data_IF_918527518547
#
_entry.id   IF_918527518547
#
_cell.length_a   1.000
_cell.length_b   1.000
_cell.length_c   1.000
_cell.angle_alpha   90.00
_cell.angle_beta   90.00
_cell.angle_gamma   90.00
#
_symmetry.space_group_name_H-M   'P 1'
#
loop_
_entity.id
_entity.type
_entity.pdbx_description
1 polymer ?
#
# COMPACT_ATOMS: atom_id res chain seq x y z
N UNK A 1 8.08 -0.67 -9.63
CA UNK A 1 7.81 -1.76 -10.67
C UNK A 1 6.52 -0.87 -11.04
N UNK A 2 6.08 -0.28 -12.48
CA UNK A 2 4.62 0.16 -12.17
C UNK A 2 3.67 -1.23 -12.35
N UNK A 3 2.28 -0.66 -11.50
CA UNK A 3 1.44 -1.66 -11.89
C UNK A 3 0.66 -1.88 -12.98
N UNK A 4 1.08 -3.52 -13.30
CA UNK A 4 0.37 -4.22 -14.97
C UNK A 4 -1.16 -4.76 -14.54
N UNK A 5 -2.22 -4.53 -15.65
CA UNK A 5 -3.24 -5.48 -15.78
C UNK A 5 -3.53 -5.84 -16.63
N UNK A 6 -4.14 -6.92 -17.24
CA UNK A 6 -5.31 -6.74 -18.53
C UNK A 6 -6.29 -6.33 -18.20
N UNK A 7 -6.82 -5.37 -19.25
CA UNK A 7 -7.97 -4.90 -19.81
C UNK A 7 -8.63 -5.46 -20.81
N UNK A 8 -9.63 -5.02 -21.06
CA UNK A 8 -10.52 -5.53 -22.26
C UNK A 8 -9.56 -5.13 -23.55
N UNK A 9 -8.96 -4.79 -23.93
CA UNK A 9 -8.27 -3.95 -24.59
C UNK A 9 -6.79 -4.47 -24.90
N UNK A 10 -6.90 -5.62 -23.99
CA UNK A 10 -4.84 -5.90 -23.81
C UNK A 10 -4.44 -5.37 -22.95
N UNK A 11 -3.10 -5.19 -22.90
CA UNK A 11 -2.10 -4.24 -21.60
C UNK A 11 -2.66 -2.87 -21.51
N UNK A 12 -2.24 -2.76 -19.75
CA UNK A 12 -2.49 -1.44 -19.27
C UNK A 12 -1.38 -0.47 -19.87
N UNK A 13 -0.64 -1.31 -19.91
CA UNK A 13 0.74 -0.42 -20.50
C UNK A 13 0.13 1.08 -21.43
N UNK A 14 0.86 2.44 -20.79
CA UNK A 14 0.41 3.17 -21.89
C UNK A 14 -0.51 3.44 -21.92
N UNK A 15 -1.55 3.51 -20.91
CA UNK A 15 -3.17 3.89 -20.21
C UNK A 15 -2.72 4.38 -18.89
N UNK A 16 -3.62 5.79 -19.12
CA UNK A 16 -3.51 6.49 -17.40
C UNK A 16 -4.15 5.29 -16.25
N UNK A 17 -3.04 5.84 -15.44
CA UNK A 17 -4.03 4.54 -13.98
C UNK A 17 -3.83 5.60 -12.81
N UNK A 18 -5.54 5.46 -12.17
CA UNK A 18 -5.43 6.19 -11.00
C UNK A 18 -5.64 5.20 -9.84
N UNK A 19 -5.02 4.93 -8.80
CA UNK A 19 -5.22 4.02 -7.65
C UNK A 19 -5.92 4.72 -6.96
N UNK A 20 -7.08 4.57 -6.09
CA UNK A 20 -8.10 5.28 -5.05
C UNK A 20 -7.81 4.60 -4.29
N UNK A 21 -7.55 3.89 -3.99
CA UNK A 21 -7.73 2.63 -2.90
C UNK A 21 -6.69 1.66 -2.94
N UNK A 22 -5.74 0.95 -1.63
CA UNK A 22 -4.93 -0.18 -1.87
C UNK A 22 -4.99 -0.96 -0.04
N UNK A 23 -5.02 -2.26 -0.31
CA UNK A 23 -4.90 -2.90 0.58
C UNK A 23 -3.68 -3.54 0.79
N UNK A 24 -2.96 -3.63 2.26
CA UNK A 24 -1.66 -4.27 2.04
C UNK A 24 -2.00 -5.48 2.97
N UNK A 25 -1.81 -6.71 3.09
CA UNK A 25 -1.86 -8.05 3.98
C UNK A 25 -0.03 -7.82 4.32
N UNK A 26 -0.27 -7.82 5.45
CA UNK A 26 1.01 -7.82 6.54
C UNK A 26 0.60 -9.65 7.70
N UNK A 27 2.26 -10.15 7.53
CA UNK A 27 1.98 -11.34 8.76
C UNK A 27 3.30 -10.32 9.46
N UNK A 28 2.46 -11.08 10.91
CA UNK A 28 3.68 -11.03 12.28
C UNK A 28 4.28 -9.56 11.53
N UNK A 29 3.87 -8.72 11.64
CA UNK A 29 4.44 -7.35 11.38
C UNK A 29 4.38 -6.34 12.20
N UNK A 30 5.22 -5.14 12.39
CA UNK A 30 4.94 -3.86 13.23
C UNK A 30 5.79 -2.72 12.33
N UNK A 31 4.82 -1.77 12.24
CA UNK A 31 5.27 -0.24 11.73
C UNK A 31 5.10 -0.45 10.59
N UNK A 32 5.93 0.55 9.38
CA UNK A 32 6.05 0.51 7.95
C UNK A 32 4.91 1.74 7.43
N UNK A 33 5.74 1.92 6.33
CA UNK A 33 5.19 3.38 5.63
C UNK A 33 4.66 2.98 3.76
N UNK A 34 3.28 3.02 3.39
CA UNK A 34 2.91 3.29 2.45
C UNK A 34 2.93 4.41 1.57
N UNK A 35 2.90 4.45 0.40
CA UNK A 35 2.86 5.34 -1.09
C UNK A 35 2.70 5.69 -2.15
N UNK A 36 2.59 6.44 -3.00
CA UNK A 36 2.87 6.57 -4.12
C UNK A 36 4.10 6.74 -4.71
N UNK A 37 5.32 7.22 -3.60
CA UNK A 37 6.59 7.71 -4.58
C UNK A 37 7.16 7.23 -2.67
N UNK A 38 8.92 7.51 -2.76
CA UNK A 38 9.78 7.65 -1.32
C UNK A 38 9.14 8.84 -0.73
N UNK A 39 8.74 10.44 -1.16
CA UNK A 39 8.74 11.24 -0.68
C UNK A 39 6.82 11.72 -0.42
N UNK A 40 5.96 10.51 -0.71
CA UNK A 40 5.05 11.14 -0.43
C UNK A 40 4.17 9.90 0.36
N UNK A 41 4.45 9.13 2.00
CA UNK A 41 4.17 8.17 2.30
C UNK A 41 3.57 8.79 3.46
N UNK A 42 2.66 7.75 4.07
CA UNK A 42 1.55 7.60 5.06
C UNK A 42 2.04 6.38 5.82
N UNK A 43 2.16 6.78 7.29
CA UNK A 43 2.61 5.56 8.35
C UNK A 43 1.57 4.70 8.92
N UNK A 44 1.87 3.58 8.53
CA UNK A 44 0.56 2.18 9.22
C UNK A 44 0.77 2.20 10.37
N UNK A 45 -0.21 2.64 11.10
CA UNK A 45 -0.55 2.38 12.31
C UNK A 45 -1.06 0.96 12.64
N UNK A 46 -0.11 -0.06 13.74
CA UNK A 46 -0.52 -0.69 14.03
C UNK A 46 -1.43 -1.07 15.02
N UNK A 47 -1.05 0.14 15.92
CA UNK A 47 -1.77 0.00 17.34
C UNK A 47 -3.10 0.49 17.59
N UNK A 48 -4.00 -1.30 18.41
CA UNK A 48 -5.18 -0.57 18.20
C UNK A 48 -5.53 -0.28 20.40
N UNK A 49 -6.74 0.49 20.26
CA UNK A 49 -6.89 0.49 21.71
C UNK A 49 -6.76 -0.36 22.79
N UNK A 50 -6.86 -1.52 22.51
CA UNK A 50 -6.23 -2.75 23.52
C UNK A 50 -4.32 -3.03 23.66
N UNK A 51 -3.88 -2.36 23.52
CA UNK A 51 -2.76 -2.12 23.55
C UNK A 51 -1.98 -1.46 25.07
N UNK A 52 -1.59 -1.92 26.24
CA UNK A 52 -1.47 -1.23 26.83
C UNK A 52 -0.03 -0.45 27.07
N UNK A 53 -0.09 0.43 27.35
CA UNK A 53 1.03 1.90 27.65
C UNK A 53 2.07 1.12 28.53
N UNK A 54 3.39 0.94 28.05
CA UNK A 54 4.39 0.96 28.67
C UNK A 54 4.84 -0.53 28.19
N UNK A 55 4.31 -1.18 27.01
CA UNK A 55 4.90 -2.34 26.96
C UNK A 55 5.15 -2.24 25.10
N UNK A 56 5.80 -3.07 24.85
CA UNK A 56 5.94 -3.50 23.22
C UNK A 56 4.77 -4.24 22.55
N UNK A 57 4.22 -3.37 21.44
CA UNK A 57 3.32 -4.18 21.05
C UNK A 57 3.17 -5.20 20.34
N UNK A 58 2.67 -6.03 20.49
CA UNK A 58 2.76 -7.47 19.56
C UNK A 58 2.45 -7.41 18.20
N UNK A 59 3.25 -8.73 17.51
CA UNK A 59 3.12 -8.25 15.79
C UNK A 59 1.98 -8.83 15.58
N UNK A 60 1.47 -7.97 14.63
CA UNK A 60 0.36 -8.39 14.09
C UNK A 60 0.47 -9.22 12.28
N UNK A 61 -0.67 -9.81 12.40
CA UNK A 61 -1.25 -10.11 11.17
C UNK A 61 -2.86 -9.77 10.91
N UNK A 62 -1.84 -8.55 9.75
CA UNK A 62 -3.79 -7.90 9.09
C UNK A 62 -3.49 -7.74 8.31
N UNK A 63 -4.77 -7.39 7.53
CA UNK A 63 -5.04 -6.27 6.31
C UNK A 63 -5.04 -4.33 6.57
N UNK A 64 -4.58 -4.01 5.96
CA UNK A 64 -4.45 -2.56 6.01
C UNK A 64 -5.24 -2.22 4.80
N UNK A 65 -6.37 -1.38 5.25
CA UNK A 65 -6.95 -0.84 4.00
C UNK A 65 -6.29 0.73 4.33
N UNK A 66 -5.90 1.08 3.18
CA UNK A 66 -6.00 2.70 2.48
C UNK A 66 -7.01 3.13 1.75
N UNK A 67 -8.06 3.59 2.73
CA UNK A 67 -9.36 4.67 1.64
C UNK A 67 -9.15 5.55 1.14
N UNK A 68 -7.90 6.44 1.02
CA UNK A 68 -7.46 7.10 -0.12
C UNK A 68 -6.17 7.14 -0.07
N UNK A 69 -5.63 6.34 -1.06
CA UNK A 69 -4.05 6.12 -1.55
C UNK A 69 -3.77 7.56 -2.42
N UNK A 70 -2.71 8.41 -2.13
CA UNK A 70 -1.73 9.60 -2.46
C UNK A 70 -1.64 9.29 -3.69
N UNK A 71 -2.29 8.63 -5.04
CA UNK A 71 -1.63 8.53 -6.04
C UNK A 71 -2.89 9.63 -7.36
N UNK A 72 -1.89 10.78 -8.14
CA UNK A 72 -1.92 11.10 -8.60
C UNK A 72 -2.15 10.22 -9.78
N UNK A 73 -3.59 11.11 -10.72
CA UNK A 73 -3.47 10.29 -12.42
C UNK A 73 -2.35 10.03 -13.12
N UNK A 74 -2.09 9.03 -13.37
CA UNK A 74 -0.35 8.83 -14.22
C UNK A 74 -0.21 7.46 -15.34
N UNK A 75 0.63 7.90 -15.88
CA UNK A 75 1.12 6.23 -16.58
C UNK A 75 2.02 5.43 -15.85
N UNK A 76 2.19 5.77 -14.84
CA UNK A 76 3.55 4.88 -13.74
C UNK A 76 2.30 5.18 -12.78
N UNK A 77 1.64 3.79 -12.33
CA UNK A 77 1.25 3.70 -11.00
C UNK A 77 1.77 2.68 -10.20
N UNK A 78 2.56 3.55 -8.81
CA UNK A 78 3.50 2.51 -8.21
C UNK A 78 3.02 2.49 -6.91
N UNK A 79 2.92 1.44 -6.71
CA UNK A 79 3.03 1.51 -4.63
C UNK A 79 4.77 1.38 -3.79
N UNK A 80 5.00 2.19 -3.21
CA UNK A 80 6.16 1.71 -1.90
C UNK A 80 5.82 1.56 -0.68
N UNK A 81 6.53 0.26 -0.38
CA UNK A 81 6.15 -0.15 1.01
C UNK A 81 7.77 0.05 1.49
N UNK A 82 7.68 0.67 2.77
CA UNK A 82 9.20 1.06 3.26
C UNK A 82 8.70 1.23 4.51
N UNK A 83 9.94 -0.07 5.28
CA UNK A 83 10.33 0.26 6.59
C UNK A 83 11.71 0.85 6.60
N UNK A 84 11.30 1.95 7.41
CA UNK A 84 12.74 2.71 8.29
C UNK A 84 12.97 2.28 9.57
N UNK A 85 12.09 1.74 10.35
CA UNK A 85 12.53 1.21 11.59
C UNK A 85 13.07 0.02 11.83
N UNK A 86 13.52 -0.66 12.40
CA UNK A 86 14.28 -2.30 12.94
C UNK A 86 13.43 -3.02 13.55
N UNK A 87 12.01 -3.09 12.66
CA UNK A 87 11.15 -3.92 13.15
C UNK A 87 10.42 -4.72 12.06
N UNK A 88 10.24 -5.92 12.12
CA UNK A 88 9.63 -7.25 11.16
C UNK A 88 8.39 -6.43 9.99
N UNK A 89 9.02 -6.84 9.43
CA UNK A 89 7.98 -6.37 8.06
C UNK A 89 7.77 -7.59 6.87
N UNK A 90 6.61 -8.15 7.10
CA UNK A 90 6.67 -9.22 5.90
C UNK A 90 4.94 -8.98 5.28
N UNK A 91 5.43 -8.35 4.02
CA UNK A 91 3.92 -8.40 3.05
C UNK A 91 3.36 -9.58 2.31
N UNK A 92 2.58 -10.33 2.78
CA UNK A 92 2.20 -10.84 1.99
C UNK A 92 1.73 -10.74 0.59
N UNK A 93 0.33 -9.58 0.51
CA UNK A 93 0.14 -9.42 -0.54
C UNK A 93 -0.32 -8.12 -0.79
N UNK A 94 -0.49 -7.18 -2.19
CA UNK A 94 -0.66 -5.65 -2.02
C UNK A 94 -1.86 -5.51 -3.22
N UNK A 95 -2.61 -5.39 -2.94
CA UNK A 95 -4.15 -5.40 -3.57
C UNK A 95 -4.63 -3.97 -4.07
N UNK A 96 -4.26 -3.27 -5.05
CA UNK A 96 -4.82 -1.95 -5.38
C UNK A 96 -6.23 -2.15 -5.70
N UNK A 97 -6.37 -1.23 -5.43
CA UNK A 97 -7.94 -0.63 -6.12
C UNK A 97 -8.14 0.73 -6.88
N UNK A 98 -7.89 0.26 -7.94
CA UNK A 98 -7.69 1.60 -9.01
C UNK A 98 -8.44 1.40 -10.51
N UNK A 99 -8.41 2.61 -11.64
CA UNK A 99 -9.08 2.68 -12.81
C UNK A 99 -7.80 3.30 -13.56
N UNK A 100 -8.48 2.08 -14.80
CA UNK A 100 -7.45 2.98 -16.18
C UNK A 100 -8.18 3.24 -17.01
N UNK A 101 -8.08 5.18 -17.17
CA UNK A 101 -8.21 5.72 -18.49
C UNK A 101 -8.03 5.54 -19.82
N UNK A 102 -8.66 5.35 -20.67
CA UNK A 102 -8.39 5.37 -22.43
C UNK A 102 -8.83 6.33 -22.68
N UNK A 103 -7.78 6.69 -23.81
CA UNK A 103 -7.98 8.23 -24.52
C UNK A 103 -9.25 8.13 -25.22
#
# INVERSE_FOLDING_TARGET
MPLETQTREGTAQGKIKRIHGLTVRFHNSLGGKVGSSTDDLEELTFRTTGDLMGRPPALRSADKDIGAFPHDSGYEAVVVVVQDQPLPQTVLAVMPRYATEDR
#
